data_IF_572168462858
#
_entry.id   IF_572168462858
#
_cell.length_a   1.000
_cell.length_b   1.000
_cell.length_c   1.000
_cell.angle_alpha   90.00
_cell.angle_beta   90.00
_cell.angle_gamma   90.00
#
_symmetry.space_group_name_H-M   'P 1'
#
loop_
_entity.id
_entity.type
_entity.pdbx_description
1 polymer ?
#
# COMPACT_ATOMS: atom_id res chain seq x y z
N UNK A 1 13.60 32.18 29.71
CA UNK A 1 12.89 30.72 29.13
C UNK A 1 11.37 31.38 28.51
N UNK A 2 11.20 31.52 27.10
CA UNK A 2 9.85 32.14 26.90
C UNK A 2 9.08 30.64 26.36
N UNK A 3 8.01 29.97 26.84
CA UNK A 3 7.15 28.71 27.00
C UNK A 3 6.36 28.46 28.20
N UNK A 4 5.34 27.68 27.78
CA UNK A 4 4.53 26.93 28.77
C UNK A 4 5.11 25.78 29.47
N UNK A 5 4.90 25.74 30.50
CA UNK A 5 5.00 24.19 31.40
C UNK A 5 4.65 22.75 30.33
N UNK A 6 3.86 22.81 29.54
CA UNK A 6 3.61 21.98 28.53
C UNK A 6 5.06 21.85 27.49
N UNK A 7 5.81 22.60 27.43
CA UNK A 7 6.84 22.43 26.13
C UNK A 7 7.70 22.39 26.60
N UNK A 8 8.01 21.79 28.17
CA UNK A 8 9.03 20.90 29.09
C UNK A 8 8.85 19.50 29.00
N UNK A 9 7.61 19.28 28.89
CA UNK A 9 6.96 18.06 29.58
C UNK A 9 6.93 17.28 27.98
N UNK A 10 7.52 15.83 27.91
CA UNK A 10 8.32 14.84 26.65
C UNK A 10 6.92 13.50 27.70
N UNK A 11 6.72 12.77 26.92
CA UNK A 11 5.77 11.97 27.23
C UNK A 11 5.92 10.42 26.09
N UNK A 12 5.58 9.45 26.83
CA UNK A 12 6.17 8.25 25.80
C UNK A 12 7.79 8.38 25.37
N UNK A 13 8.82 8.41 26.33
CA UNK A 13 9.96 8.07 26.70
C UNK A 13 10.24 6.80 26.79
N UNK A 14 11.43 6.26 26.34
CA UNK A 14 11.98 4.72 27.08
C UNK A 14 13.09 4.69 27.40
N UNK A 15 13.66 4.12 28.40
CA UNK A 15 15.06 4.07 28.24
C UNK A 15 15.71 5.71 29.17
N UNK A 16 16.95 5.77 28.62
CA UNK A 16 17.50 6.93 28.45
C UNK A 16 17.18 7.65 28.26
N UNK A 17 16.82 8.82 28.57
CA UNK A 17 15.89 9.96 28.06
C UNK A 17 16.90 12.05 27.91
N UNK A 18 16.63 12.29 26.79
CA UNK A 18 17.45 13.27 26.29
C UNK A 18 16.26 14.36 26.01
N UNK A 19 16.13 15.36 26.51
CA UNK A 19 14.72 16.19 26.43
C UNK A 19 15.96 17.54 25.72
N UNK A 20 16.78 17.75 25.62
CA UNK A 20 17.89 19.11 24.96
C UNK A 20 18.62 18.56 24.29
N UNK A 21 18.99 18.90 23.28
CA UNK A 21 20.41 18.59 22.20
C UNK A 21 21.41 19.95 22.47
N UNK A 22 22.67 19.63 22.35
CA UNK A 22 23.52 20.46 22.39
C UNK A 22 23.12 21.32 21.40
N UNK A 23 23.42 22.89 22.03
CA UNK A 23 23.32 23.58 20.56
C UNK A 23 25.10 23.44 20.13
N UNK A 24 25.29 23.20 18.65
CA UNK A 24 26.14 22.97 18.13
C UNK A 24 26.58 24.54 17.48
N UNK A 25 27.71 25.22 18.09
CA UNK A 25 28.09 26.61 17.48
C UNK A 25 29.35 26.16 16.50
N UNK A 26 29.12 26.26 15.49
CA UNK A 26 29.81 25.98 14.24
C UNK A 26 31.28 27.54 14.64
N UNK A 27 32.49 27.03 14.91
CA UNK A 27 33.37 28.13 14.63
C UNK A 27 33.47 28.20 12.99
N UNK A 28 33.40 29.44 12.44
CA UNK A 28 33.11 29.76 11.04
C UNK A 28 34.60 29.59 10.16
N UNK A 29 35.52 29.03 10.96
CA UNK A 29 36.81 29.02 9.95
C UNK A 29 36.37 28.19 9.15
N UNK A 30 36.57 28.36 7.49
CA UNK A 30 36.39 27.56 6.24
C UNK A 30 37.21 26.25 6.10
N UNK A 31 36.76 25.59 6.43
CA UNK A 31 37.34 24.22 6.53
C UNK A 31 38.06 24.15 4.69
N UNK A 32 39.19 24.52 4.56
CA UNK A 32 39.85 24.46 3.17
C UNK A 32 39.39 23.16 2.25
N UNK A 33 38.89 22.25 2.89
CA UNK A 33 38.41 21.43 1.81
C UNK A 33 36.85 20.93 1.85
N UNK A 34 36.39 21.17 0.91
CA UNK A 34 35.09 21.16 0.60
C UNK A 34 34.85 19.51 0.16
N UNK A 35 34.16 18.70 0.68
CA UNK A 35 33.84 17.35 0.07
C UNK A 35 32.30 17.13 -0.23
N UNK A 36 32.14 16.61 -1.60
CA UNK A 36 31.18 16.68 -2.12
C UNK A 36 30.61 15.13 -2.62
N UNK A 37 29.34 14.73 -2.20
CA UNK A 37 28.99 13.20 -2.39
C UNK A 37 27.73 13.32 -2.77
N UNK A 38 27.66 12.20 -3.99
CA UNK A 38 25.74 11.79 -4.29
C UNK A 38 25.31 10.71 -3.71
N UNK A 39 24.48 10.62 -3.38
CA UNK A 39 23.55 9.44 -2.70
C UNK A 39 22.51 8.99 -3.31
N UNK A 40 21.81 7.90 -3.66
CA UNK A 40 20.59 7.42 -4.15
C UNK A 40 20.40 6.20 -3.35
N UNK A 41 18.97 5.84 -3.26
CA UNK A 41 18.48 4.98 -2.57
C UNK A 41 17.74 3.75 -3.90
N UNK A 42 17.70 2.79 -4.08
CA UNK A 42 17.24 1.39 -4.74
C UNK A 42 16.13 0.19 -4.19
N UNK A 43 14.88 0.09 -4.74
CA UNK A 43 14.25 -1.23 -4.13
C UNK A 43 13.60 -1.78 -5.27
N UNK A 44 14.05 -3.20 -5.36
CA UNK A 44 13.28 -4.09 -6.20
C UNK A 44 12.69 -4.60 -5.63
N UNK A 45 11.29 -4.92 -5.98
CA UNK A 45 9.89 -5.58 -5.74
C UNK A 45 9.34 -4.54 -4.64
N UNK A 46 9.59 -3.36 -4.83
CA UNK A 46 9.14 -2.03 -3.29
C UNK A 46 7.92 -2.57 -2.80
N UNK A 47 7.44 -3.15 -1.58
CA UNK A 47 6.50 -3.20 -0.92
C UNK A 47 6.09 -4.34 -0.90
N UNK A 48 6.81 -5.39 -1.54
CA UNK A 48 6.29 -6.69 -1.20
C UNK A 48 6.99 -7.55 -0.13
N UNK A 49 6.84 -8.67 -0.42
CA UNK A 49 7.70 -9.77 0.34
C UNK A 49 8.93 -10.11 0.49
N UNK A 50 9.44 -9.88 -1.00
CA UNK A 50 10.45 -10.48 -1.75
C UNK A 50 11.43 -8.73 -2.16
N UNK A 51 11.12 -8.04 -1.64
CA UNK A 51 11.64 -6.24 -1.93
C UNK A 51 13.25 -6.65 -1.01
N UNK A 52 14.08 -6.27 -1.65
CA UNK A 52 15.40 -6.44 -2.03
C UNK A 52 15.93 -4.48 -1.60
N UNK A 53 16.35 -4.25 -0.86
CA UNK A 53 16.93 -2.66 -1.15
C UNK A 53 18.58 -2.22 -0.73
N UNK A 54 19.00 -1.57 -1.64
CA UNK A 54 20.26 -1.17 -1.63
C UNK A 54 20.65 0.95 -1.69
N UNK A 55 21.41 0.89 -0.98
CA UNK A 55 22.06 2.55 -0.89
C UNK A 55 23.50 2.33 -1.70
N UNK A 56 23.15 3.45 -2.39
CA UNK A 56 24.87 3.55 -2.82
C UNK A 56 25.01 5.47 -3.03
N UNK A 57 26.66 5.34 -2.63
CA UNK A 57 27.12 6.50 -2.41
C UNK A 57 28.47 6.70 -2.76
N UNK A 58 28.27 7.74 -4.11
CA UNK A 58 29.46 7.90 -4.66
C UNK A 58 30.08 9.43 -4.54
N UNK A 59 31.35 9.98 -4.27
CA UNK A 59 32.29 11.26 -4.78
C UNK A 59 32.89 11.21 -5.74
N UNK A 60 34.01 10.27 -6.52
CA UNK A 60 34.50 10.61 -7.56
C UNK A 60 34.77 8.79 -8.26
N UNK A 61 35.13 8.75 -9.15
CA UNK A 61 35.74 7.50 -10.16
C UNK A 61 37.04 7.23 -9.39
N UNK A 62 36.97 6.11 -9.20
CA UNK A 62 38.25 5.21 -8.06
C UNK A 62 38.00 5.55 -6.48
N UNK A 63 37.18 6.55 -5.97
CA UNK A 63 37.12 6.83 -5.02
C UNK A 63 37.39 5.96 -4.10
N UNK A 64 37.94 5.64 -2.51
CA UNK A 64 37.57 4.14 -1.96
C UNK A 64 36.31 4.57 -0.75
N UNK A 65 35.80 5.60 -0.81
CA UNK A 65 34.78 6.01 -0.31
C UNK A 65 33.47 5.74 -0.96
N UNK A 66 33.33 5.25 -1.98
CA UNK A 66 32.49 4.77 -3.07
C UNK A 66 31.80 3.99 -2.13
N UNK A 67 30.29 3.61 -1.75
CA UNK A 67 29.83 2.78 -1.40
C UNK A 67 28.70 2.16 -2.01
N UNK A 68 28.28 1.08 -2.19
CA UNK A 68 27.18 -0.34 -2.51
C UNK A 68 26.88 -0.40 -1.42
N UNK A 69 25.34 -0.50 -0.69
CA UNK A 69 25.19 -1.27 0.49
C UNK A 69 24.38 -1.59 0.05
N UNK A 70 24.08 -3.16 0.64
CA UNK A 70 22.71 -3.81 0.64
C UNK A 70 22.45 -3.38 1.70
N UNK A 71 21.00 -3.15 2.11
CA UNK A 71 20.19 -3.17 3.33
C UNK A 71 19.45 -4.13 4.08
N UNK A 72 20.35 -4.33 5.38
CA UNK A 72 19.89 -6.11 6.24
C UNK A 72 18.77 -5.85 5.95
N UNK A 73 18.28 -7.04 6.33
CA UNK A 73 16.99 -7.56 6.26
C UNK A 73 16.15 -7.17 7.91
N UNK A 74 16.78 -6.95 8.67
CA UNK A 74 16.14 -6.59 10.18
C UNK A 74 15.49 -4.47 9.85
N UNK A 75 16.40 -4.28 9.13
CA UNK A 75 15.43 -2.22 8.39
C UNK A 75 14.42 -3.23 7.70
N UNK A 76 13.35 -1.77 7.14
CA UNK A 76 12.20 -2.09 6.21
C UNK A 76 13.07 -2.16 4.78
N UNK A 77 12.52 -2.84 3.97
CA UNK A 77 13.30 -3.18 2.87
C UNK A 77 12.42 -2.19 1.77
N UNK A 78 12.45 -1.23 1.84
CA UNK A 78 12.04 0.10 1.02
C UNK A 78 13.22 1.27 -0.08
N UNK A 79 12.71 1.72 -0.52
CA UNK A 79 13.78 2.81 -1.79
C UNK A 79 14.19 4.03 -0.50
N UNK A 80 12.76 4.34 0.21
CA UNK A 80 13.53 4.85 1.32
C UNK A 80 14.41 4.96 2.42
N UNK A 81 14.43 3.90 2.89
CA UNK A 81 15.54 3.41 3.72
C UNK A 81 17.05 3.36 3.38
N UNK A 82 16.83 3.13 1.73
CA UNK A 82 18.70 3.39 0.75
C UNK A 82 18.34 4.82 0.73
N UNK A 83 17.58 5.74 0.56
CA UNK A 83 17.99 6.90 0.67
C UNK A 83 18.25 7.67 1.95
N UNK A 84 18.03 7.21 3.30
CA UNK A 84 17.86 7.69 4.52
C UNK A 84 19.63 6.78 5.01
N UNK A 85 19.97 5.60 4.72
CA UNK A 85 21.11 5.13 4.63
C UNK A 85 22.00 5.72 4.19
N UNK A 86 22.12 6.06 2.86
CA UNK A 86 23.11 6.67 2.02
C UNK A 86 23.61 7.96 2.42
N UNK A 87 22.50 8.74 3.01
CA UNK A 87 23.12 9.75 3.74
C UNK A 87 23.70 10.05 4.84
N UNK A 88 22.80 8.79 5.64
CA UNK A 88 23.98 8.61 7.00
C UNK A 88 25.03 8.35 6.81
N UNK A 89 25.33 7.40 5.69
CA UNK A 89 27.04 7.02 5.28
C UNK A 89 27.53 7.57 4.83
N UNK A 90 27.31 8.89 3.97
CA UNK A 90 27.79 10.01 3.79
C UNK A 90 28.36 11.21 5.10
N UNK A 91 27.50 11.05 5.79
CA UNK A 91 27.47 11.94 6.92
C UNK A 91 28.71 11.61 7.65
N UNK A 92 29.01 9.94 7.90
CA UNK A 92 29.60 9.41 8.74
C UNK A 92 31.02 9.05 8.58
N UNK A 93 31.29 8.90 6.93
CA UNK A 93 32.30 8.66 6.37
C UNK A 93 33.26 9.72 6.27
N UNK A 94 32.44 10.97 5.76
CA UNK A 94 33.64 12.23 5.94
C UNK A 94 33.97 12.71 7.37
N UNK A 95 35.34 13.20 7.15
CA UNK A 95 35.90 14.20 8.66
C UNK A 95 34.78 14.98 8.91
N UNK A 96 34.31 15.00 10.59
CA UNK A 96 33.47 15.99 11.35
C UNK A 96 33.96 17.39 10.92
N UNK A 97 35.12 17.39 10.76
CA UNK A 97 35.94 18.76 10.64
C UNK A 97 35.40 19.34 8.95
N UNK A 98 35.54 19.04 8.35
CA UNK A 98 35.28 19.08 6.88
C UNK A 98 34.32 19.69 6.41
N UNK A 99 33.93 20.99 5.53
CA UNK A 99 32.57 20.90 4.88
C UNK A 99 31.59 19.88 3.86
N UNK A 100 30.72 19.56 3.90
CA UNK A 100 30.17 18.36 3.16
C UNK A 100 28.99 19.56 2.65
N UNK A 101 29.10 18.23 1.28
CA UNK A 101 27.32 18.95 0.54
C UNK A 101 26.95 17.38 -0.29
N UNK A 102 26.12 17.26 0.49
CA UNK A 102 25.43 16.05 -0.10
C UNK A 102 24.06 16.32 -0.94
N UNK A 103 24.57 15.31 -2.36
CA UNK A 103 23.50 15.61 -3.69
C UNK A 103 22.45 14.47 -3.43
N UNK A 104 21.11 14.45 -3.24
CA UNK A 104 20.12 13.21 -3.10
C UNK A 104 19.15 13.69 -4.30
N UNK A 105 18.59 12.93 -4.94
CA UNK A 105 17.10 12.92 -5.41
C UNK A 105 16.14 12.89 -4.57
N UNK A 106 15.90 12.08 -3.48
CA UNK A 106 15.34 12.02 -2.73
C UNK A 106 14.81 13.36 -1.48
N UNK A 107 13.95 13.77 -2.01
CA UNK A 107 13.13 14.97 -1.64
C UNK A 107 12.27 14.33 -0.57
N UNK A 108 12.10 13.96 -0.26
CA UNK A 108 10.78 13.35 1.37
C UNK A 108 12.18 13.13 2.03
N UNK A 109 13.11 12.85 1.63
CA UNK A 109 14.67 12.59 3.25
C UNK A 109 15.26 13.42 2.82
N UNK A 110 15.54 14.93 2.17
CA UNK A 110 15.43 15.89 2.42
C UNK A 110 14.80 16.98 3.51
N UNK A 111 13.91 16.87 2.84
CA UNK A 111 12.29 17.37 3.74
C UNK A 111 12.04 17.12 4.82
N UNK A 112 12.38 15.60 5.15
CA UNK A 112 12.18 14.78 6.69
C UNK A 112 13.60 15.54 7.20
N UNK A 113 15.00 15.56 6.83
CA UNK A 113 16.23 15.66 7.76
C UNK A 113 15.97 17.25 7.91
N UNK A 114 15.46 18.50 6.82
CA UNK A 114 15.27 19.76 7.27
C UNK A 114 14.03 20.19 7.89
N UNK A 115 12.70 20.97 6.58
CA UNK A 115 11.68 21.15 7.04
C UNK A 115 11.05 20.68 8.13
N UNK A 116 10.80 19.35 8.07
CA UNK A 116 10.10 18.50 8.68
C UNK A 116 10.59 18.11 10.24
N UNK A 117 11.92 18.24 10.28
CA UNK A 117 12.71 17.26 11.42
C UNK A 117 12.01 18.37 12.72
N UNK A 118 12.30 19.49 13.02
CA UNK A 118 11.57 20.01 14.16
C UNK A 118 10.62 19.21 14.58
N UNK A 119 9.46 19.47 13.78
CA UNK A 119 7.88 18.77 14.26
C UNK A 119 7.92 17.41 15.05
N UNK A 120 8.98 16.75 13.84
CA UNK A 120 8.77 14.85 13.97
C UNK A 120 9.78 14.85 15.61
N UNK A 121 10.64 15.33 15.51
CA UNK A 121 11.53 15.56 16.83
C UNK A 121 10.67 15.67 18.10
N UNK A 122 9.87 17.17 17.87
CA UNK A 122 8.23 17.18 18.60
C UNK A 122 7.38 16.47 19.09
N UNK A 123 6.92 15.77 17.72
CA UNK A 123 6.44 15.38 17.98
C UNK A 123 6.34 13.49 18.14
N UNK A 124 7.67 13.33 18.80
CA UNK A 124 8.68 11.93 19.16
C UNK A 124 8.34 10.91 18.42
N UNK A 125 8.51 10.94 16.74
CA UNK A 125 8.50 10.45 15.85
C UNK A 125 7.35 9.65 15.00
N UNK A 126 6.08 9.90 15.87
CA UNK A 126 4.87 9.12 16.57
C UNK A 126 4.25 8.70 15.33
N UNK A 127 4.15 7.60 14.65
CA UNK A 127 3.44 7.64 13.34
C UNK A 127 4.39 8.10 11.64
N UNK A 128 5.38 8.18 12.05
CA UNK A 128 6.41 8.73 10.83
C UNK A 128 7.11 7.54 10.15
N UNK A 129 6.99 7.52 9.44
CA UNK A 129 8.17 5.95 8.07
C UNK A 129 9.57 6.60 8.67
N UNK A 130 10.44 4.86 8.94
CA UNK A 130 11.65 5.08 8.70
C UNK A 130 11.66 5.96 9.97
N UNK A 131 11.42 6.15 10.89
CA UNK A 131 11.59 6.79 12.21
C UNK A 131 12.96 6.76 12.77
N UNK A 132 13.06 5.37 12.69
CA UNK A 132 14.06 5.11 13.25
C UNK A 132 15.22 5.34 12.45
N UNK A 133 15.73 4.94 11.70
CA UNK A 133 16.96 5.50 10.02
C UNK A 133 16.73 6.80 10.41
N UNK A 134 15.69 7.53 10.27
CA UNK A 134 15.53 9.17 10.14
C UNK A 134 16.16 9.57 11.61
N UNK A 135 15.82 9.22 12.60
CA UNK A 135 17.19 9.54 13.48
C UNK A 135 18.68 9.63 14.01
N UNK A 136 19.03 8.14 13.49
CA UNK A 136 20.25 8.00 13.42
C UNK A 136 20.49 9.07 12.07
N UNK A 137 20.18 9.29 11.42
CA UNK A 137 20.72 10.44 10.18
C UNK A 137 21.13 11.82 10.81
N UNK A 138 20.26 12.18 11.68
CA UNK A 138 19.63 13.26 12.32
C UNK A 138 20.58 13.14 13.25
N UNK A 139 21.37 12.27 14.57
CA UNK A 139 22.04 12.38 15.56
C UNK A 139 23.74 12.47 14.64
N UNK A 140 24.24 11.51 13.94
CA UNK A 140 25.55 11.49 12.36
C UNK A 140 25.51 13.09 11.96
N UNK A 141 24.47 13.84 11.59
CA UNK A 141 24.78 15.00 11.22
C UNK A 141 25.05 15.78 12.16
N UNK A 142 24.56 15.47 13.56
CA UNK A 142 25.01 16.97 14.75
C UNK A 142 25.76 16.43 15.10
N UNK A 143 26.63 15.12 14.95
CA UNK A 143 28.46 14.98 15.30
C UNK A 143 29.73 15.87 15.02
N UNK A 144 29.00 16.46 13.52
CA UNK A 144 29.57 16.91 12.56
C UNK A 144 30.17 18.69 13.08
N UNK A 145 31.03 19.25 13.29
CA UNK A 145 31.57 20.24 13.76
C UNK A 145 31.37 21.27 12.29
N UNK A 146 31.32 20.69 11.31
CA UNK A 146 31.25 21.83 10.52
C UNK A 146 29.64 21.78 9.67
N UNK A 147 29.47 22.26 8.69
CA UNK A 147 28.11 22.70 8.20
C UNK A 147 28.18 22.11 7.39
N UNK A 148 27.01 20.77 7.50
CA UNK A 148 26.38 20.06 6.01
C UNK A 148 25.54 20.21 5.22
N UNK A 149 25.56 20.45 3.82
CA UNK A 149 24.84 21.21 3.02
C UNK A 149 24.00 19.90 2.60
N UNK A 150 22.19 19.61 2.47
CA UNK A 150 21.76 18.76 2.10
C UNK A 150 21.43 19.29 0.73
N UNK A 151 21.63 19.02 -0.84
CA UNK A 151 20.83 19.29 -2.10
C UNK A 151 20.19 18.70 -2.68
N UNK A 152 19.10 18.76 -3.05
CA UNK A 152 18.04 17.94 -3.81
C UNK A 152 18.22 18.11 -5.47
N UNK A 153 18.60 17.31 -5.90
CA UNK A 153 18.86 16.91 -7.46
C UNK A 153 17.82 16.59 -8.09
N UNK A 154 17.52 16.76 -9.34
CA UNK A 154 16.06 16.05 -10.18
C UNK A 154 16.92 14.45 -10.40
N UNK A 155 16.24 13.34 -10.03
CA UNK A 155 16.64 11.99 -10.56
C UNK A 155 16.69 12.21 -12.27
N UNK A 156 17.12 11.26 -12.72
CA UNK A 156 17.34 10.52 -14.26
C UNK A 156 17.53 11.95 -15.46
N UNK A 157 18.35 13.00 -14.66
CA UNK A 157 18.59 14.01 -15.80
C UNK A 157 20.26 14.02 -16.41
N UNK A 158 20.71 13.15 -16.28
CA UNK A 158 22.18 12.72 -16.82
C UNK A 158 23.21 13.88 -15.66
N UNK A 159 22.81 13.90 -14.61
CA UNK A 159 23.97 14.34 -13.40
C UNK A 159 24.62 13.50 -13.38
N UNK A 160 26.33 13.10 -13.95
CA UNK A 160 27.44 12.01 -13.57
C UNK A 160 26.90 11.12 -12.02
N UNK A 161 27.75 11.87 -11.34
CA UNK A 161 27.22 11.77 -10.17
C UNK A 161 26.66 10.74 -9.26
N UNK A 162 25.10 11.73 -9.34
CA UNK A 162 23.94 10.71 -9.27
C UNK A 162 23.60 9.80 -9.89
N UNK A 163 24.00 9.77 -11.43
CA UNK A 163 23.59 8.10 -12.28
C UNK A 163 24.24 7.68 -11.87
N UNK A 164 26.15 7.52 -11.19
CA UNK A 164 26.80 6.53 -10.50
C UNK A 164 26.08 6.14 -8.79
N UNK A 165 25.80 7.28 -8.22
CA UNK A 165 24.91 6.24 -6.87
C UNK A 165 24.24 5.58 -7.29
N UNK A 166 23.18 6.20 -8.28
CA UNK A 166 21.86 4.99 -8.28
C UNK A 166 22.24 3.68 -9.14
N UNK A 167 23.54 3.81 -9.69
CA UNK A 167 24.21 2.50 -10.67
C UNK A 167 24.28 1.87 -8.93
N UNK A 168 24.93 2.31 -8.27
CA UNK A 168 25.66 1.39 -7.00
C UNK A 168 24.55 1.05 -6.32
N UNK A 169 23.84 1.99 -6.25
CA UNK A 169 22.15 1.17 -5.66
C UNK A 169 21.61 0.27 -6.06
N UNK A 170 21.54 -0.14 -7.02
CA UNK A 170 20.93 -0.95 -7.99
C UNK A 170 21.89 -2.01 -8.05
N UNK A 171 22.98 -2.46 -7.88
CA UNK A 171 24.03 -3.40 -8.33
C UNK A 171 23.61 -3.86 -6.54
N UNK A 172 23.58 -3.01 -5.55
CA UNK A 172 23.45 -3.63 -4.09
C UNK A 172 21.54 -4.34 -3.80
N UNK A 173 20.77 -4.07 -4.31
CA UNK A 173 19.25 -4.39 -4.26
C UNK A 173 19.69 -6.01 -4.91
N UNK A 174 20.55 -6.59 -5.94
CA UNK A 174 21.14 -7.53 -6.44
C UNK A 174 21.59 -9.03 -5.82
N UNK A 175 22.83 -7.65 -4.55
CA UNK A 175 23.44 -8.50 -3.87
C UNK A 175 22.95 -9.42 -2.66
N UNK A 176 23.67 -10.69 -2.87
CA UNK A 176 23.03 -11.70 -1.80
C UNK A 176 23.66 -11.67 -0.54
N UNK A 177 24.53 -11.27 -0.26
CA UNK A 177 25.17 -11.08 0.90
C UNK A 177 24.60 -9.36 1.09
N UNK A 178 24.21 -9.27 3.22
CA UNK A 178 23.75 -7.73 3.55
C UNK A 178 25.29 -7.32 4.12
N UNK A 179 25.20 -6.01 3.88
CA UNK A 179 26.15 -5.42 4.44
C UNK A 179 25.28 -4.59 6.11
N UNK A 180 26.26 -4.35 6.95
CA UNK A 180 26.28 -3.89 8.22
C UNK A 180 25.86 -2.00 7.94
N UNK A 181 24.75 -1.84 8.75
CA UNK A 181 24.70 -0.63 8.99
C UNK A 181 24.66 -0.18 10.79
N UNK A 182 25.48 0.73 10.73
CA UNK A 182 25.76 1.02 12.47
C UNK A 182 24.29 2.28 12.56
N UNK A 183 23.82 1.12 13.64
CA UNK A 183 22.42 1.60 13.81
C UNK A 183 21.84 2.51 15.45
N UNK A 184 23.49 2.95 15.81
CA UNK A 184 23.61 3.46 17.57
C UNK A 184 23.74 4.64 17.26
N UNK A 185 22.48 5.09 18.20
CA UNK A 185 22.10 7.14 18.70
C UNK A 185 22.86 7.12 19.82
N UNK A 186 23.43 7.88 19.70
CA UNK A 186 24.29 8.39 21.07
C UNK A 186 22.85 9.04 22.17
N UNK A 187 22.91 8.45 23.37
CA UNK A 187 21.49 9.09 23.94
C UNK A 187 21.14 10.80 24.10
N UNK A 188 22.66 11.52 24.02
CA UNK A 188 22.37 13.08 23.92
C UNK A 188 22.23 13.56 22.66
N UNK A 189 22.24 12.98 21.73
CA UNK A 189 22.49 13.53 20.13
C UNK A 189 20.56 13.03 20.13
N UNK A 190 20.18 12.53 20.28
CA UNK A 190 18.30 12.06 20.11
C UNK A 190 17.42 12.33 21.29
N UNK A 191 16.43 13.92 20.88
CA UNK A 191 15.49 13.75 21.56
C UNK A 191 14.18 12.60 22.14
N UNK A 192 13.86 12.82 23.03
CA UNK A 192 13.13 11.12 23.19
C UNK A 192 11.83 11.36 23.37
N UNK A 193 10.69 10.85 23.27
CA UNK A 193 9.21 10.52 23.83
C UNK A 193 8.65 12.19 23.02
N UNK A 194 7.67 12.94 22.33
CA UNK A 194 7.03 13.48 22.55
C UNK A 194 6.53 14.54 23.01
N UNK A 195 6.79 16.30 23.08
CA UNK A 195 6.36 16.66 23.75
C UNK A 195 4.63 16.98 23.84
N UNK A 196 4.05 17.41 25.06
CA UNK A 196 2.95 17.14 25.55
C UNK A 196 1.75 18.69 24.62
N UNK A 197 2.42 19.17 24.88
CA UNK A 197 2.35 20.67 24.19
C UNK A 197 1.62 20.02 22.56
N UNK A 198 2.13 19.56 22.03
CA UNK A 198 1.95 19.02 20.64
C UNK A 198 0.96 18.14 20.72
N UNK A 199 0.71 17.16 21.43
CA UNK A 199 0.32 15.73 21.71
C UNK A 199 -1.41 16.49 21.42
N UNK A 200 -2.11 14.89 20.95
CA UNK A 200 -3.42 15.18 20.06
C UNK A 200 -4.20 13.52 20.36
N UNK A 201 -4.90 13.40 20.92
CA UNK A 201 -5.59 12.07 21.13
C UNK A 201 -5.57 11.15 19.81
N UNK A 202 -5.30 11.74 18.65
CA UNK A 202 -4.98 10.33 17.73
C UNK A 202 -3.26 10.15 17.43
N UNK A 203 -3.11 11.14 18.17
CA UNK A 203 -1.27 10.70 18.02
C UNK A 203 -1.02 9.80 19.69
N UNK A 204 -1.32 10.30 20.49
CA UNK A 204 -1.42 9.41 21.87
C UNK A 204 -1.89 8.22 21.34
N UNK A 205 -3.22 8.25 20.64
CA UNK A 205 -3.78 6.34 20.07
C UNK A 205 -2.64 5.93 19.41
N UNK A 206 -1.82 6.44 18.31
CA UNK A 206 -1.14 6.02 17.62
C UNK A 206 0.42 5.38 18.96
N UNK A 207 0.76 6.26 19.09
CA UNK A 207 1.76 5.62 20.25
C UNK A 207 1.44 4.88 21.16
N UNK A 208 0.52 4.87 21.48
CA UNK A 208 -0.13 3.89 22.76
C UNK A 208 -0.16 2.42 21.88
N UNK A 209 -0.50 2.60 20.65
CA UNK A 209 -0.64 1.46 19.51
C UNK A 209 0.48 0.91 19.38
N UNK A 210 1.52 1.80 18.63
CA UNK A 210 2.75 1.15 18.61
C UNK A 210 3.83 0.40 19.79
N UNK A 211 3.47 0.83 20.96
CA UNK A 211 4.14 0.64 21.96
C UNK A 211 3.18 -0.72 22.91
N UNK A 212 1.82 -0.66 22.31
CA UNK A 212 1.30 -2.48 22.51
C UNK A 212 1.80 -3.20 21.43
N UNK A 213 2.20 -2.79 19.78
CA UNK A 213 2.36 -3.70 19.26
C UNK A 213 4.11 -4.33 19.24
N UNK A 214 4.75 -3.41 19.99
CA UNK A 214 6.30 -4.11 20.39
C UNK A 214 6.12 -5.49 21.47
N UNK A 215 4.75 -5.71 22.26
CA UNK A 215 4.53 -6.07 22.97
C UNK A 215 4.17 -8.11 22.55
N UNK A 216 5.05 -9.39 22.12
CA UNK A 216 4.28 -10.61 22.20
C UNK A 216 3.57 -10.92 22.38
N UNK A 217 2.77 -10.38 23.83
CA UNK A 217 1.49 -10.69 24.41
C UNK A 217 0.48 -10.30 23.30
N UNK A 218 0.49 -8.70 22.96
CA UNK A 218 -0.96 -8.08 22.09
C UNK A 218 -0.21 -8.62 20.59
N UNK A 219 0.77 -9.00 19.85
CA UNK A 219 0.53 -9.67 18.85
C UNK A 219 0.40 -10.78 18.72
N UNK A 220 0.22 -11.97 19.71
CA UNK A 220 -0.44 -13.46 19.50
C UNK A 220 -1.82 -13.29 20.14
N UNK A 221 -2.55 -12.53 20.69
CA UNK A 221 -3.79 -11.98 21.03
C UNK A 221 -4.45 -11.39 19.94
N UNK A 222 -3.92 -10.94 18.87
CA UNK A 222 -3.96 -10.27 17.38
C UNK A 222 -4.08 -11.29 16.12
N UNK A 223 -3.07 -12.73 16.71
CA UNK A 223 -2.77 -13.63 15.64
C UNK A 223 -4.00 -14.39 15.52
N UNK A 224 -4.91 -13.66 14.83
CA UNK A 224 -5.89 -15.19 14.69
C UNK A 224 -5.61 -15.71 13.17
N UNK A 225 -5.45 -17.42 13.28
CA UNK A 225 -5.31 -18.28 12.70
C UNK A 225 -5.82 -18.18 10.93
N UNK A 226 -7.35 -18.27 10.81
CA UNK A 226 -8.07 -17.70 10.27
C UNK A 226 -7.58 -16.92 8.87
N UNK A 227 -7.82 -15.50 9.90
CA UNK A 227 -7.16 -14.48 8.96
C UNK A 227 -5.93 -14.37 8.35
N UNK A 228 -4.99 -15.56 9.28
CA UNK A 228 -3.75 -15.43 8.59
C UNK A 228 -3.46 -16.51 7.23
N UNK A 229 -4.11 -17.55 7.57
CA UNK A 229 -4.53 -18.83 6.47
C UNK A 229 -5.63 -17.91 5.03
N UNK A 230 -6.52 -16.97 5.18
CA UNK A 230 -6.93 -16.26 4.29
C UNK A 230 -5.79 -15.32 3.48
N UNK A 231 -5.31 -14.56 4.26
CA UNK A 231 -4.31 -13.71 4.05
C UNK A 231 -3.21 -14.57 3.35
N UNK A 232 -2.70 -15.21 3.10
CA UNK A 232 -1.81 -16.29 3.11
C UNK A 232 -2.25 -16.81 1.92
N UNK A 233 -3.40 -17.70 1.78
CA UNK A 233 -4.01 -17.58 0.29
C UNK A 233 -4.23 -16.94 -0.91
N UNK A 234 -4.31 -15.22 -0.41
CA UNK A 234 -5.06 -14.61 -1.04
C UNK A 234 -3.37 -13.70 -1.97
N UNK A 235 -2.11 -13.81 -0.81
CA UNK A 235 -1.15 -13.77 -1.09
C UNK A 235 -0.41 -14.17 -2.06
N UNK A 236 -0.50 -16.35 -2.20
CA UNK A 236 -0.13 -16.87 -2.54
C UNK A 236 -0.99 -16.83 -4.49
N UNK A 237 -1.60 -16.47 -4.83
CA UNK A 237 -2.83 -16.64 -5.54
C UNK A 237 -2.27 -15.49 -6.29
N UNK A 238 -2.11 -13.90 -5.55
CA UNK A 238 -1.20 -12.98 -6.10
C UNK A 238 -0.28 -12.99 -6.72
N UNK A 239 1.12 -13.72 -6.09
CA UNK A 239 2.17 -14.51 -6.58
C UNK A 239 1.39 -15.06 -7.86
N UNK A 240 1.12 -15.99 -7.82
CA UNK A 240 0.53 -16.86 -9.02
C UNK A 240 0.33 -15.61 -10.43
N UNK A 241 -0.24 -14.67 -9.98
CA UNK A 241 -1.43 -14.24 -11.37
C UNK A 241 -0.36 -13.13 -11.55
N UNK A 242 0.71 -11.85 -10.81
CA UNK A 242 1.50 -11.01 -10.56
C UNK A 242 2.88 -11.34 -10.92
N UNK A 243 3.16 -12.58 -10.42
CA UNK A 243 4.34 -12.81 -10.29
C UNK A 243 5.09 -12.46 -9.00
N UNK A 244 4.84 -11.45 -7.91
CA UNK A 244 5.37 -11.59 -6.89
C UNK A 244 4.83 -11.69 -5.73
N UNK A 245 5.36 -11.56 -4.72
CA UNK A 245 4.14 -12.12 -3.34
C UNK A 245 4.10 -10.89 -2.47
N UNK A 246 2.75 -10.29 -2.70
CA UNK A 246 3.13 -8.93 -1.94
C UNK A 246 2.32 -8.76 -0.07
N UNK A 247 3.18 -7.67 0.25
CA UNK A 247 3.12 -8.16 1.20
C UNK A 247 1.64 -8.29 2.44
N UNK A 248 1.94 -8.14 3.41
CA UNK A 248 0.14 -8.20 4.54
C UNK A 248 0.11 -6.99 4.32
N UNK A 249 0.92 -5.93 4.10
CA UNK A 249 0.26 -4.26 4.32
C UNK A 249 0.14 -4.04 2.95
N UNK A 250 0.21 -4.71 1.81
CA UNK A 250 0.27 -4.23 0.95
C UNK A 250 -1.48 -4.94 0.75
N UNK A 251 -1.54 -6.14 0.67
CA UNK A 251 -2.88 -6.65 0.70
C UNK A 251 -4.04 -5.99 1.67
N UNK A 252 -3.60 -5.62 3.05
CA UNK A 252 -4.69 -4.84 3.66
C UNK A 252 -5.47 -3.51 3.62
N UNK A 253 -4.01 -3.03 2.53
CA UNK A 253 -4.53 -1.77 1.64
C UNK A 253 -5.24 -1.92 0.58
N UNK A 254 -5.00 -2.76 0.25
CA UNK A 254 -6.02 -3.13 -1.40
C UNK A 254 -7.41 -3.49 -0.90
N UNK A 255 -7.44 -4.37 -0.09
CA UNK A 255 -8.93 -4.17 0.65
C UNK A 255 -9.60 -3.23 0.86
N UNK A 256 -8.95 -2.18 0.16
CA UNK A 256 -9.61 -1.04 0.59
C UNK A 256 -9.58 0.08 -0.30
N UNK A 257 -9.66 -0.59 -1.31
CA UNK A 257 -9.28 0.25 -2.78
C UNK A 257 -10.40 1.16 -3.18
N UNK A 258 -9.60 2.27 -3.66
CA UNK A 258 -10.51 3.26 -4.03
C UNK A 258 -12.11 2.64 -5.09
N UNK A 259 -11.96 2.06 -5.82
CA UNK A 259 -12.32 1.04 -6.68
C UNK A 259 -13.54 0.55 -6.02
N UNK A 260 -13.26 0.21 -4.87
CA UNK A 260 -14.54 -0.48 -4.49
C UNK A 260 -15.19 -0.18 -3.83
N UNK A 261 -16.95 -0.19 -3.48
CA UNK A 261 -18.09 0.17 -2.35
C UNK A 261 -17.53 0.00 -1.72
N UNK A 262 -17.93 1.03 -0.83
CA UNK A 262 -18.09 1.20 0.83
C UNK A 262 -18.22 -0.30 1.24
N UNK A 263 -19.87 -0.77 1.15
CA UNK A 263 -20.43 -1.91 1.20
C UNK A 263 -19.23 -3.15 1.07
N UNK A 264 -18.96 -3.31 -0.09
CA UNK A 264 -18.05 -3.94 -0.81
C UNK A 264 -16.63 -4.08 0.27
N UNK A 265 -15.51 -3.27 0.52
CA UNK A 265 -14.56 -2.66 1.64
C UNK A 265 -15.08 -3.81 3.22
N UNK A 266 -16.12 -3.09 3.30
CA UNK A 266 -16.66 -3.78 4.77
C UNK A 266 -16.88 -5.33 4.79
N UNK A 267 -17.27 -6.03 3.36
CA UNK A 267 -17.97 -6.92 3.29
C UNK A 267 -16.63 -8.31 3.08
N UNK A 268 -15.64 -8.06 2.32
CA UNK A 268 -14.56 -8.22 1.98
C UNK A 268 -13.66 -8.32 3.28
N UNK A 269 -13.22 -7.59 3.86
CA UNK A 269 -12.85 -7.21 5.68
C UNK A 269 -13.45 -8.31 6.44
N UNK A 270 -14.76 -8.24 6.38
CA UNK A 270 -15.16 -8.98 7.04
C UNK A 270 -15.07 -10.34 6.83
N UNK A 271 -14.50 -11.06 5.20
CA UNK A 271 -14.53 -12.14 4.38
C UNK A 271 -13.02 -12.58 5.50
N UNK A 272 -11.85 -11.63 4.99
CA UNK A 272 -10.73 -11.84 5.62
C UNK A 272 -10.32 -12.19 7.14
N UNK A 273 -11.51 -11.82 7.90
CA UNK A 273 -10.90 -12.31 9.52
C UNK A 273 -12.41 -13.31 9.90
N UNK A 274 -13.26 -13.91 8.61
CA UNK A 274 -14.42 -15.16 8.96
C UNK A 274 -15.18 -14.69 9.94
N UNK A 275 -15.96 -13.25 9.66
CA UNK A 275 -16.45 -12.01 10.81
C UNK A 275 -18.20 -12.41 10.20
N UNK A 276 -17.98 -13.54 9.49
CA UNK A 276 -19.36 -14.39 9.15
C UNK A 276 -20.15 -15.26 9.54
N UNK A 277 -21.72 -15.34 10.00
CA UNK A 277 -22.00 -16.18 10.83
C UNK A 277 -22.81 -17.02 9.48
N UNK A 278 -21.79 -18.35 9.16
CA UNK A 278 -21.89 -19.45 7.91
C UNK A 278 -21.62 -20.51 8.60
N UNK A 279 -21.79 -21.73 8.08
CA UNK A 279 -21.70 -22.78 8.46
C UNK A 279 -21.81 -23.66 9.57
N UNK A 280 -20.40 -24.02 10.16
CA UNK A 280 -20.20 -24.46 11.92
C UNK A 280 -21.01 -23.30 12.75
N UNK A 281 -21.07 -21.85 12.72
CA UNK A 281 -21.21 -21.13 13.20
C UNK A 281 -23.04 -21.46 13.75
N UNK A 282 -24.22 -21.71 12.63
CA UNK A 282 -25.47 -22.33 12.99
C UNK A 282 -25.55 -23.56 13.28
N UNK A 283 -24.57 -24.59 13.35
CA UNK A 283 -24.96 -25.51 13.89
C UNK A 283 -24.92 -25.87 15.15
N UNK A 284 -24.81 -24.77 16.58
CA UNK A 284 -24.41 -24.49 17.72
C UNK A 284 -25.55 -23.86 18.34
N UNK A 285 -26.89 -23.40 16.95
CA UNK A 285 -27.58 -22.90 17.46
C UNK A 285 -28.96 -23.41 17.10
N UNK A 286 -29.90 -23.08 18.32
CA UNK A 286 -30.89 -24.28 18.43
C UNK A 286 -31.89 -23.50 17.32
N UNK A 287 -32.81 -24.82 16.40
CA UNK A 287 -33.73 -23.70 15.38
C UNK A 287 -33.17 -23.65 14.07
N UNK A 288 -31.92 -23.16 14.08
CA UNK A 288 -31.25 -22.75 13.09
C UNK A 288 -30.22 -23.54 12.39
N UNK A 289 -30.02 -24.56 12.68
CA UNK A 289 -28.75 -25.37 12.03
C UNK A 289 -28.91 -25.72 10.47
N UNK A 290 -30.47 -25.76 10.21
CA UNK A 290 -30.64 -25.99 8.88
C UNK A 290 -29.44 -24.92 7.75
N UNK A 291 -29.19 -23.48 8.80
CA UNK A 291 -28.97 -22.79 7.82
C UNK A 291 -27.07 -23.20 7.49
N UNK A 292 -26.16 -24.20 7.81
CA UNK A 292 -25.46 -24.28 8.23
C UNK A 292 -24.63 -25.03 6.81
N UNK A 293 -25.66 -25.71 6.02
CA UNK A 293 -25.37 -26.56 5.16
C UNK A 293 -26.13 -25.94 3.81
N UNK A 294 -25.32 -25.89 2.73
CA UNK A 294 -25.86 -25.48 1.48
C UNK A 294 -26.72 -27.23 1.18
N UNK A 295 -28.36 -27.16 0.85
CA UNK A 295 -29.09 -28.24 0.90
C UNK A 295 -28.97 -28.58 -0.47
N UNK A 296 -28.94 -27.78 -1.53
CA UNK A 296 -28.49 -28.27 -3.06
C UNK A 296 -26.81 -29.34 -3.16
N UNK A 297 -26.04 -29.26 -2.43
CA UNK A 297 -24.54 -29.25 -2.45
C UNK A 297 -24.49 -30.29 -1.64
N UNK A 298 -25.13 -30.38 -0.14
CA UNK A 298 -25.22 -31.36 0.91
C UNK A 298 -23.79 -31.22 1.53
N UNK A 299 -22.95 -29.59 1.84
CA UNK A 299 -21.90 -29.87 2.16
C UNK A 299 -22.39 -28.57 3.08
N UNK A 300 -21.35 -28.29 4.00
CA UNK A 300 -21.18 -27.28 4.91
C UNK A 300 -20.78 -25.98 4.47
N UNK A 301 -21.53 -24.86 4.49
CA UNK A 301 -21.08 -23.65 4.11
C UNK A 301 -19.99 -23.05 4.72
N UNK A 302 -18.93 -22.82 3.38
CA UNK A 302 -17.46 -22.14 4.17
C UNK A 302 -18.05 -20.80 3.28
N UNK A 303 -17.46 -19.87 3.01
CA UNK A 303 -17.17 -18.69 2.07
C UNK A 303 -16.64 -18.96 0.67
N UNK A 304 -15.32 -20.17 0.74
CA UNK A 304 -14.85 -21.07 -0.56
C UNK A 304 -16.30 -21.66 -1.27
N UNK A 305 -16.90 -22.28 -0.14
CA UNK A 305 -17.95 -22.63 -1.35
C UNK A 305 -19.25 -21.59 -1.66
N UNK A 306 -19.46 -21.04 -0.94
CA UNK A 306 -20.59 -19.31 -0.89
C UNK A 306 -20.01 -18.55 -2.37
N UNK A 307 -18.91 -18.64 -2.30
CA UNK A 307 -18.55 -17.74 -3.83
C UNK A 307 -17.84 -18.32 -4.94
N UNK A 308 -17.43 -19.45 -4.92
CA UNK A 308 -16.56 -20.13 -5.63
C UNK A 308 -16.93 -21.53 -5.79
N UNK A 309 -17.63 -22.44 -5.40
CA UNK A 309 -17.81 -24.08 -5.88
C UNK A 309 -19.82 -24.26 -5.76
N UNK A 310 -20.34 -23.44 -5.31
CA UNK A 310 -21.78 -23.71 -5.06
C UNK A 310 -22.44 -23.89 -5.90
N UNK A 311 -23.09 -24.86 -5.96
CA UNK A 311 -23.91 -25.44 -6.99
C UNK A 311 -25.36 -24.47 -6.93
N UNK A 312 -25.58 -24.10 -5.96
CA UNK A 312 -27.36 -23.20 -6.38
C UNK A 312 -27.33 -22.53 -7.36
N UNK A 313 -28.28 -22.13 -8.31
CA UNK A 313 -28.95 -21.45 -8.94
C UNK A 313 -28.09 -19.83 -8.50
N UNK A 314 -27.46 -18.94 -9.41
CA UNK A 314 -26.94 -17.99 -9.50
C UNK A 314 -25.32 -17.97 -9.40
N UNK A 315 -24.70 -18.53 -8.94
CA UNK A 315 -23.31 -18.53 -8.55
C UNK A 315 -22.44 -18.53 -9.87
N UNK A 316 -22.80 -19.77 -10.27
CA UNK A 316 -21.66 -20.20 -11.47
C UNK A 316 -22.17 -19.34 -12.77
N UNK A 317 -23.44 -18.83 -12.94
CA UNK A 317 -23.76 -17.99 -13.91
C UNK A 317 -23.74 -16.89 -13.60
N UNK A 318 -23.61 -16.00 -12.58
CA UNK A 318 -22.63 -15.20 -12.45
C UNK A 318 -20.85 -14.79 -12.82
N UNK A 319 -20.70 -16.23 -12.57
CA UNK A 319 -18.76 -15.69 -12.76
C UNK A 319 -18.42 -16.44 -14.13
N UNK A 320 -19.56 -16.94 -15.03
CA UNK A 320 -19.62 -17.31 -16.46
C UNK A 320 -20.47 -15.82 -17.00
N UNK A 321 -21.31 -15.13 -16.72
CA UNK A 321 -21.07 -13.41 -17.29
C UNK A 321 -20.04 -13.01 -16.85
N UNK A 322 -19.47 -13.45 -16.36
CA UNK A 322 -18.12 -12.50 -15.76
C UNK A 322 -16.99 -12.67 -16.23
N UNK A 323 -16.75 -13.93 -17.52
CA UNK A 323 -15.82 -13.94 -17.85
C UNK A 323 -16.04 -14.04 -19.59
N UNK A 324 -17.59 -14.15 -19.61
CA UNK A 324 -17.52 -13.22 -20.84
C UNK A 324 -17.21 -11.80 -20.84
N UNK A 325 -17.80 -11.29 -20.03
CA UNK A 325 -17.86 -9.45 -20.63
C UNK A 325 -15.90 -9.67 -20.16
N UNK A 326 -15.25 -10.23 -19.33
CA UNK A 326 -13.55 -9.85 -19.30
C UNK A 326 -13.07 -10.64 -20.64
N UNK A 327 -13.67 -11.48 -21.37
CA UNK A 327 -13.50 -12.18 -22.51
C UNK A 327 -13.26 -10.74 -23.67
N UNK A 328 -14.78 -10.04 -23.58
CA UNK A 328 -15.04 -8.92 -24.75
C UNK A 328 -13.93 -8.14 -24.27
N UNK A 329 -13.67 -7.82 -23.34
CA UNK A 329 -12.62 -6.69 -22.88
C UNK A 329 -11.23 -6.59 -23.48
N UNK A 330 -10.78 -8.46 -23.97
CA UNK A 330 -9.81 -9.21 -24.05
C UNK A 330 -8.73 -8.97 -22.95
N UNK A 331 -9.11 -9.62 -21.49
CA UNK A 331 -8.72 -9.50 -20.47
C UNK A 331 -8.63 -10.81 -19.99
N UNK A 332 -7.47 -10.97 -19.44
CA UNK A 332 -7.36 -12.27 -19.06
C UNK A 332 -8.08 -13.21 -17.68
N UNK A 333 -9.19 -14.05 -17.68
CA UNK A 333 -9.61 -14.40 -16.97
C UNK A 333 -8.91 -15.81 -16.29
N UNK A 334 -9.25 -14.65 -14.59
CA UNK A 334 -8.47 -15.63 -13.16
C UNK A 334 -10.29 -16.65 -12.85
N UNK A 335 -10.02 -18.28 -12.67
CA UNK A 335 -11.15 -18.32 -12.28
C UNK A 335 -11.36 -18.08 -10.49
N UNK A 336 -12.59 -17.59 -9.81
CA UNK A 336 -12.64 -17.90 -8.80
C UNK A 336 -12.47 -18.41 -7.34
N UNK A 337 -11.67 -17.71 -6.47
CA UNK A 337 -11.25 -18.77 -5.36
C UNK A 337 -11.41 -17.59 -4.23
N UNK A 338 -11.52 -17.71 -3.00
CA UNK A 338 -11.32 -16.98 -1.74
C UNK A 338 -10.07 -16.21 -1.67
N UNK A 339 -8.68 -16.93 -2.25
CA UNK A 339 -7.56 -16.24 -2.68
C UNK A 339 -7.66 -15.25 -3.82
N UNK A 340 -8.40 -15.21 -4.86
CA UNK A 340 -8.54 -14.18 -6.11
C UNK A 340 -9.24 -13.50 -5.72
N UNK A 341 -10.30 -13.54 -4.91
CA UNK A 341 -11.36 -12.65 -4.74
C UNK A 341 -10.41 -11.17 -3.78
N UNK A 342 -10.04 -12.06 -2.64
CA UNK A 342 -9.29 -11.09 -1.49
C UNK A 342 -8.20 -10.84 -2.06
N UNK A 343 -7.51 -10.94 -3.44
CA UNK A 343 -6.22 -10.45 -3.80
C UNK A 343 -6.65 -9.33 -4.98
N UNK A 344 -8.06 -9.35 -5.33
CA UNK A 344 -8.57 -8.70 -6.68
C UNK A 344 -8.03 -6.83 -6.41
N UNK A 345 -7.90 -6.84 -5.40
CA UNK A 345 -7.26 -5.19 -5.11
C UNK A 345 -5.90 -4.79 -5.71
N UNK A 346 -5.12 -6.05 -6.05
CA UNK A 346 -3.83 -6.15 -6.50
C UNK A 346 -3.32 -6.67 -7.55
N UNK A 347 -4.25 -7.26 -8.25
CA UNK A 347 -4.42 -7.85 -9.16
C UNK A 347 -3.94 -6.54 -10.44
N UNK A 348 -2.96 -6.60 -11.70
CA UNK A 348 -2.87 -6.14 -12.71
C UNK A 348 -2.93 -6.94 -14.16
N UNK A 349 -3.71 -6.22 -14.32
CA UNK A 349 -3.18 -7.21 -15.89
C UNK A 349 -1.81 -6.92 -16.86
N UNK A 350 -1.50 -8.14 -17.21
CA UNK A 350 -0.04 -7.89 -17.79
C UNK A 350 0.03 -6.28 -18.82
N UNK A 351 0.76 -5.80 -18.78
CA UNK A 351 0.91 -4.20 -19.50
C UNK A 351 1.39 -4.84 -21.16
N UNK A 352 0.72 -4.74 -22.29
CA UNK A 352 1.60 -4.98 -23.25
C UNK A 352 1.81 -3.57 -23.83
N UNK A 353 2.97 -3.52 -24.39
CA UNK A 353 3.61 -2.13 -24.47
C UNK A 353 2.82 -1.59 -25.22
N UNK A 354 2.95 -0.12 -24.78
CA UNK A 354 2.34 1.11 -24.86
C UNK A 354 1.38 1.16 -24.31
N UNK A 355 0.35 0.23 -23.98
CA UNK A 355 -1.35 0.43 -23.42
C UNK A 355 -1.12 0.68 -21.28
N UNK A 356 -1.47 2.09 -21.20
CA UNK A 356 -1.83 2.10 -19.92
C UNK A 356 -2.76 1.21 -19.37
N UNK A 357 -2.25 0.43 -18.77
CA UNK A 357 -3.35 -0.98 -17.77
C UNK A 357 -4.35 -0.48 -16.98
N UNK A 358 -4.28 1.39 -16.25
CA UNK A 358 -4.69 1.31 -15.33
C UNK A 358 -6.73 1.02 -15.44
N UNK A 359 -7.16 1.82 -16.81
CA UNK A 359 -8.36 1.46 -17.10
C UNK A 359 -9.34 -0.24 -16.75
N UNK A 360 -8.09 -1.38 -17.20
CA UNK A 360 -8.46 -2.67 -17.28
C UNK A 360 -8.40 -3.39 -16.06
N UNK A 361 -7.47 -2.85 -14.98
CA UNK A 361 -6.96 -3.39 -13.72
C UNK A 361 -8.15 -2.51 -13.07
N UNK A 362 -8.85 -1.38 -13.29
CA UNK A 362 -9.75 -1.05 -12.46
C UNK A 362 -11.45 -1.81 -12.85
N UNK A 363 -11.56 -1.83 -14.10
CA UNK A 363 -12.50 -2.87 -14.75
C UNK A 363 -12.36 -4.27 -14.19
N UNK A 364 -11.39 -4.68 -13.65
CA UNK A 364 -11.10 -6.00 -12.97
C UNK A 364 -11.64 -6.00 -11.54
N UNK A 365 -11.55 -4.83 -10.56
CA UNK A 365 -11.51 -4.67 -9.94
C UNK A 365 -13.14 -4.83 -9.28
N UNK A 366 -13.68 -3.90 -10.37
CA UNK A 366 -15.43 -3.38 -10.37
C UNK A 366 -15.79 -4.33 -10.29
N UNK A 367 -15.67 -5.39 -11.53
CA UNK A 367 -16.25 -6.16 -12.21
C UNK A 367 -16.33 -7.86 -10.77
N UNK A 368 -14.69 -7.85 -10.48
CA UNK A 368 -14.89 -9.28 -9.41
C UNK A 368 -15.17 -8.69 -8.39
N UNK A 369 -15.77 -6.97 -8.06
CA UNK A 369 -16.48 -6.74 -6.68
C UNK A 369 -17.79 -7.33 -6.74
N UNK A 370 -18.69 -6.48 -7.62
CA UNK A 370 -19.84 -6.77 -8.14
C UNK A 370 -20.53 -7.86 -7.97
N UNK A 371 -19.64 -9.03 -9.05
CA UNK A 371 -20.37 -10.12 -8.98
C UNK A 371 -20.13 -11.00 -7.17
N UNK A 372 -18.79 -11.04 -6.76
CA UNK A 372 -19.03 -11.49 -5.65
C UNK A 372 -19.91 -11.39 -4.66
N UNK A 373 -19.90 -9.62 -4.80
CA UNK A 373 -21.12 -9.09 -3.44
C UNK A 373 -22.64 -9.62 -3.82
N UNK A 374 -22.90 -9.67 -5.46
CA UNK A 374 -24.17 -10.03 -5.67
C UNK A 374 -24.47 -11.80 -5.30
N UNK A 375 -23.28 -12.56 -5.38
CA UNK A 375 -23.45 -13.94 -5.11
C UNK A 375 -24.06 -14.02 -3.88
N UNK A 376 -23.12 -13.27 -2.85
CA UNK A 376 -23.30 -13.21 -1.63
C UNK A 376 -24.24 -12.93 -0.97
N UNK A 377 -25.31 -11.99 -1.91
CA UNK A 377 -26.51 -11.08 -1.24
C UNK A 377 -27.87 -12.03 -2.05
N UNK A 378 -27.41 -13.40 -2.76
CA UNK A 378 -28.43 -14.18 -3.16
C UNK A 378 -28.00 -15.12 -2.43
N UNK A 379 -27.42 -15.98 -1.52
CA UNK A 379 -27.30 -16.51 -0.43
C UNK A 379 -27.72 -16.37 0.43
N UNK A 380 -27.66 -15.27 0.89
CA UNK A 380 -28.33 -14.34 1.76
C UNK A 380 -29.96 -14.67 1.57
N UNK A 381 -30.06 -14.29 1.01
CA UNK A 381 -32.04 -13.86 0.52
C UNK A 381 -32.50 -15.25 0.84
N UNK A 382 -31.86 -16.02 0.12
CA UNK A 382 -31.96 -17.61 -0.21
C UNK A 382 -32.28 -18.28 1.74
N UNK A 383 -30.68 -18.22 2.48
CA UNK A 383 -30.78 -18.85 3.89
C UNK A 383 -31.18 -18.27 4.53
N UNK A 384 -31.04 -16.86 4.55
CA UNK A 384 -31.62 -15.87 5.94
C UNK A 384 -33.08 -15.47 5.67
N UNK A 385 -33.11 -14.84 4.52
CA UNK A 385 -34.63 -14.43 3.99
C UNK A 385 -35.73 -15.43 3.74
N UNK A 386 -35.41 -17.00 3.57
CA UNK A 386 -35.94 -17.85 3.42
C UNK A 386 -36.51 -17.47 1.97
N UNK A 387 -36.18 -17.31 0.67
CA UNK A 387 -36.50 -16.88 -0.48
C UNK A 387 -36.00 -17.86 -1.42
N UNK A 388 -37.40 -17.86 -2.41
CA UNK A 388 -37.23 -18.96 -3.49
C UNK A 388 -35.33 -18.73 -4.46
N UNK A 389 -34.78 -19.71 -4.70
CA UNK A 389 -33.83 -19.22 -5.93
C UNK A 389 -34.35 -18.71 -7.27
N UNK A 390 -33.68 -17.36 -7.19
CA UNK A 390 -33.87 -16.58 -8.65
C UNK A 390 -34.07 -17.46 -9.82
N UNK A 391 -34.40 -17.24 -11.09
CA UNK A 391 -35.00 -17.82 -12.15
C UNK A 391 -33.07 -17.56 -12.64
N UNK A 392 -32.81 -18.01 -13.54
CA UNK A 392 -31.74 -17.78 -14.75
C UNK A 392 -31.89 -16.11 -15.20
N UNK A 393 -32.58 -16.43 -15.68
CA UNK A 393 -33.00 -14.59 -16.48
C UNK A 393 -33.00 -13.42 -15.14
N UNK A 394 -33.73 -13.62 -13.98
CA UNK A 394 -33.73 -12.78 -12.87
C UNK A 394 -32.16 -12.63 -12.80
N UNK A 395 -31.25 -13.46 -12.43
CA UNK A 395 -29.65 -13.57 -12.01
C UNK A 395 -29.26 -12.75 -13.12
N UNK A 396 -29.14 -12.75 -14.60
CA UNK A 396 -28.18 -12.32 -15.53
C UNK A 396 -28.79 -10.82 -15.24
N UNK A 397 -30.13 -10.22 -15.13
CA UNK A 397 -30.69 -8.86 -15.26
C UNK A 397 -29.97 -8.27 -14.02
N UNK A 398 -30.56 -8.94 -12.57
CA UNK A 398 -29.49 -8.47 -10.80
C UNK A 398 -27.93 -8.12 -11.80
N UNK A 399 -27.54 -8.75 -12.15
CA UNK A 399 -26.08 -8.86 -12.58
C UNK A 399 -25.76 -7.51 -13.30
N UNK A 400 -26.21 -7.99 -14.46
CA UNK A 400 -26.77 -6.68 -15.68
C UNK A 400 -26.51 -5.09 -14.40
N UNK A 401 -28.19 -5.08 -14.21
CA UNK A 401 -28.16 -3.70 -13.53
C UNK A 401 -27.01 -3.64 -12.24
N UNK A 402 -26.24 -4.37 -11.81
CA UNK A 402 -25.08 -4.03 -10.58
C UNK A 402 -24.06 -3.52 -11.63
N UNK A 403 -23.94 -3.90 -12.50
CA UNK A 403 -22.40 -3.50 -13.69
C UNK A 403 -22.80 -2.58 -13.93
N UNK A 404 -24.14 -2.15 -14.78
CA UNK A 404 -24.66 -0.30 -15.16
C UNK A 404 -24.85 0.49 -14.22
N UNK A 405 -25.09 0.46 -12.86
CA UNK A 405 -24.91 1.43 -11.81
C UNK A 405 -23.69 1.77 -11.52
N UNK A 406 -22.69 0.73 -11.96
CA UNK A 406 -20.89 1.36 -11.59
C UNK A 406 -20.64 2.32 -12.63
N UNK A 407 -20.64 1.90 -14.36
CA UNK A 407 -20.89 2.64 -15.29
C UNK A 407 -21.26 3.82 -14.97
N UNK A 408 -22.55 3.86 -14.33
CA UNK A 408 -23.41 5.25 -14.49
C UNK A 408 -22.73 5.98 -13.44
N UNK A 409 -22.42 5.60 -12.33
CA UNK A 409 -21.81 6.45 -10.98
C UNK A 409 -20.70 6.79 -11.82
N UNK A 410 -19.59 6.02 -12.49
CA UNK A 410 -18.86 6.35 -12.94
C UNK A 410 -19.04 7.71 -14.21
N UNK A 411 -19.68 7.69 -15.10
CA UNK A 411 -20.04 8.93 -15.70
C UNK A 411 -20.47 10.52 -14.62
N UNK A 412 -21.24 10.02 -14.09
CA UNK A 412 -21.72 11.02 -13.13
C UNK A 412 -20.25 12.02 -12.16
N UNK A 413 -19.44 10.38 -11.76
CA UNK A 413 -18.20 11.10 -11.29
C UNK A 413 -16.42 11.58 -11.70
N UNK A 414 -17.58 12.62 -13.36
CA UNK A 414 -16.23 13.14 -14.21
C UNK A 414 -16.70 14.44 -14.30
N UNK A 415 -17.14 14.44 -13.46
CA UNK A 415 -17.78 16.09 -13.05
C UNK A 415 -17.10 16.79 -12.03
N UNK A 416 -16.74 17.87 -12.41
CA UNK A 416 -16.02 18.97 -11.29
C UNK A 416 -16.48 18.96 -9.69
N UNK A 417 -17.65 18.46 -9.79
CA UNK A 417 -18.47 18.80 -8.38
C UNK A 417 -18.08 18.10 -7.13
N UNK A 418 -17.47 17.33 -7.79
CA UNK A 418 -16.58 15.83 -6.74
C UNK A 418 -15.49 15.85 -6.03
N UNK A 419 -15.03 17.21 -6.87
CA UNK A 419 -13.41 17.43 -6.72
C UNK A 419 -12.20 16.93 -5.85
N UNK A 420 -12.04 16.64 -4.79
CA UNK A 420 -10.70 14.99 -4.47
C UNK A 420 -11.43 13.68 -4.74
N UNK A 421 -12.85 13.70 -5.19
CA UNK A 421 -13.51 12.27 -5.97
C UNK A 421 -13.61 12.19 -7.06
N UNK A 422 -13.40 13.52 -8.27
CA UNK A 422 -14.11 13.02 -9.47
C UNK A 422 -12.75 12.26 -10.31
N UNK A 423 -13.27 11.87 -11.44
CA UNK A 423 -12.56 10.37 -11.82
C UNK A 423 -12.07 11.31 -13.49
N UNK A 424 -11.29 11.19 -14.50
CA UNK A 424 -10.73 11.56 -15.41
C UNK A 424 -11.44 10.72 -16.44
N UNK A 425 -12.43 11.83 -17.76
CA UNK A 425 -12.52 11.17 -19.03
C UNK A 425 -12.05 10.18 -19.58
N UNK A 426 -10.87 10.24 -19.82
CA UNK A 426 -10.41 9.28 -20.07
C UNK A 426 -9.83 8.14 -19.63
N UNK A 427 -9.56 7.74 -17.75
CA UNK A 427 -9.95 6.54 -17.35
C UNK A 427 -11.61 5.83 -17.02
N UNK A 428 -12.41 6.83 -17.57
CA UNK A 428 -13.71 5.94 -17.21
C UNK A 428 -14.11 5.23 -18.84
N UNK A 429 -13.46 5.76 -19.75
CA UNK A 429 -13.71 5.76 -21.17
C UNK A 429 -12.80 4.43 -21.26
N UNK A 430 -11.26 4.44 -21.27
CA UNK A 430 -10.70 3.10 -20.51
C UNK A 430 -11.08 1.88 -19.94
N UNK A 431 -11.72 2.23 -19.04
CA UNK A 431 -12.44 1.22 -17.93
C UNK A 431 -13.65 0.68 -18.94
N UNK A 432 -14.30 1.19 -18.89
CA UNK A 432 -15.79 1.09 -20.29
C UNK A 432 -15.46 0.26 -21.46
N UNK A 433 -14.59 0.93 -22.72
CA UNK A 433 -14.09 0.22 -23.87
C UNK A 433 -14.70 -1.19 -23.95
N UNK A 434 -14.80 -1.22 -24.83
CA UNK A 434 -15.33 -2.57 -26.26
C UNK A 434 -16.41 -3.33 -25.44
N UNK A 435 -17.25 -2.73 -24.19
CA UNK A 435 -18.02 -3.91 -23.59
C UNK A 435 -19.23 -2.94 -23.35
N UNK A 436 -19.99 -1.41 -23.85
CA UNK A 436 -20.91 -0.87 -24.27
C UNK A 436 -21.54 -1.30 -25.53
N UNK A 437 -22.98 -1.45 -25.15
CA UNK A 437 -23.68 -1.69 -26.20
C UNK A 437 -23.49 -0.41 -26.97
N UNK A 438 -23.79 -1.27 -28.34
CA UNK A 438 -23.76 -0.03 -29.44
C UNK A 438 -22.74 0.90 -29.44
N UNK A 439 -21.26 0.25 -29.03
CA UNK A 439 -19.96 1.73 -29.05
C UNK A 439 -19.63 2.09 -30.49
N UNK A 440 -20.11 1.71 -31.51
CA UNK A 440 -19.53 2.14 -32.48
C UNK A 440 -20.56 3.28 -33.08
N UNK A 441 -21.54 3.39 -32.60
CA UNK A 441 -22.86 4.78 -32.15
C UNK A 441 -22.84 5.53 -31.47
N UNK A 442 -21.96 5.31 -30.62
CA UNK A 442 -21.85 6.01 -29.60
C UNK A 442 -21.18 7.97 -29.95
N UNK A 443 -21.19 8.91 -29.14
CA UNK A 443 -21.37 10.36 -29.71
C UNK A 443 -19.38 10.02 -29.45
N UNK A 444 -19.04 10.64 -29.56
CA UNK A 444 -17.68 10.88 -28.79
C UNK A 444 -17.12 11.63 -27.62
N UNK A 445 -18.18 12.10 -27.44
CA UNK A 445 -18.89 12.69 -25.88
C UNK A 445 -19.68 11.70 -24.61
N UNK A 446 -20.01 10.61 -24.81
CA UNK A 446 -20.71 9.85 -24.50
C UNK A 446 -20.68 9.53 -22.89
N UNK A 447 -19.45 9.30 -22.43
CA UNK A 447 -19.65 9.63 -20.96
C UNK A 447 -19.67 11.10 -20.47
N UNK A 448 -19.95 12.19 -20.85
CA UNK A 448 -20.69 13.54 -20.48
C UNK A 448 -21.50 13.86 -20.78
N UNK A 449 -22.57 13.95 -21.93
CA UNK A 449 -23.76 14.02 -21.91
C UNK A 449 -24.79 13.63 -21.20
N UNK A 450 -25.58 14.55 -20.54
CA UNK A 450 -27.16 13.80 -19.98
C UNK A 450 -27.95 13.78 -21.28
N UNK A 451 -28.37 12.34 -21.20
CA UNK A 451 -29.18 11.66 -22.49
C UNK A 451 -28.45 10.67 -22.73
N UNK A 452 -27.20 9.92 -23.11
CA UNK A 452 -26.90 9.31 -23.27
C UNK A 452 -27.32 7.57 -22.58
N UNK A 453 -28.00 6.82 -23.24
CA UNK A 453 -28.55 5.94 -22.43
C UNK A 453 -27.20 4.78 -22.79
N UNK A 454 -26.39 4.33 -22.24
CA UNK A 454 -25.83 3.32 -22.60
C UNK A 454 -25.58 2.16 -21.40
N UNK A 455 -25.83 1.06 -22.26
CA UNK A 455 -26.19 -0.53 -21.44
C UNK A 455 -25.01 -0.92 -22.11
N UNK A 456 -24.69 -2.07 -21.18
CA UNK A 456 -23.85 -3.39 -21.18
C UNK A 456 -24.17 -4.13 -22.50
N UNK A 457 -23.21 -4.67 -23.20
CA UNK A 457 -23.74 -5.98 -24.30
C UNK A 457 -24.23 -6.84 -23.27
N UNK A 458 -25.17 -7.60 -23.91
CA UNK A 458 -25.86 -8.46 -23.08
C UNK A 458 -25.02 -9.85 -24.18
N UNK A 459 -24.74 -10.90 -23.66
CA UNK A 459 -24.10 -12.15 -24.54
C UNK A 459 -25.39 -12.27 -25.05
N UNK A 460 -25.39 -12.79 -26.23
CA UNK A 460 -26.69 -13.31 -27.21
C UNK A 460 -26.59 -14.70 -27.00
N UNK A 461 -27.54 -15.36 -26.40
CA UNK A 461 -27.89 -16.50 -26.73
C UNK A 461 -28.98 -16.14 -27.64
#
# INVERSE_FOLDING_TARGET
MQGSLADAFRIFTQGSTCNTIPRTTWDPQPADTKVEGYTDGSCQHNGSDEARAGAGVYYKDGDALNKAIRIPEHLPQTNQTGEIISITTVAADVDPNQSLTIYSDSKTTIDGLTQNRQRWEDNGFVGVANAMELRVTIATLRKRNTPTTLKWVKGHLGLEGNDKANALAKLCSEKTEQDEVDLLIPPSLCLTGAKLNCMTQARAYKAIRQTKMSKNQYQRAMDRRSTKVNTGRAKSMVKEIVGTEPSSKMLWKSLRHKDFSRKFRYFIWMVAHEGYKIGDYWQNITNFEHRANCHPCGVTESMDHILSECQCPGQQQIWELTKEICAKKGLEWNEPSLGTILGAGLVKPNEQEGRRSDGDARFLRIITSESTHLIWKLRCERVVKGQDAPSPEEVARRWKKSVEARLELDRLMITTQFRRRSLSKGLVERTWENIISDEDNLPENWTGEAGVLVGIRSGQG
#
